data_IF_514830158125
#
_entry.id   IF_514830158125
#
_cell.length_a   1.000
_cell.length_b   1.000
_cell.length_c   1.000
_cell.angle_alpha   90.00
_cell.angle_beta   90.00
_cell.angle_gamma   90.00
#
_symmetry.space_group_name_H-M   'P 1'
#
loop_
_entity.id
_entity.type
_entity.pdbx_description
1 polymer ?
#
# COMPACT_ATOMS: atom_id res chain seq x y z
N UNK A 1 -23.43 -7.78 0.39
CA UNK A 1 -22.42 -6.80 0.21
C UNK A 1 -22.55 -6.21 -1.40
N UNK A 2 -23.30 -5.14 -1.68
CA UNK A 2 -23.32 -4.64 -2.81
C UNK A 2 -21.75 -3.71 -3.39
N UNK A 3 -21.93 -3.20 -4.54
CA UNK A 3 -20.60 -2.54 -4.58
C UNK A 3 -20.92 -0.97 -4.45
N UNK A 4 -21.82 -0.61 -3.92
CA UNK A 4 -22.03 0.53 -3.42
C UNK A 4 -22.12 0.70 -1.70
N UNK A 5 -21.98 -0.41 -0.76
CA UNK A 5 -21.74 -0.75 0.56
C UNK A 5 -20.40 -1.08 0.22
N UNK A 6 -19.82 -1.20 -0.37
CA UNK A 6 -18.18 -1.66 -0.60
C UNK A 6 -17.62 0.16 -0.62
N UNK A 7 -18.00 0.73 -1.90
CA UNK A 7 -17.98 2.51 -1.92
C UNK A 7 -17.62 2.85 -0.33
N UNK A 8 -19.14 2.50 0.52
CA UNK A 8 -19.44 3.75 1.57
C UNK A 8 -18.45 2.82 2.47
N UNK A 9 -17.88 1.91 2.64
CA UNK A 9 -16.98 1.28 3.45
C UNK A 9 -15.87 1.51 3.44
N UNK A 10 -15.31 1.76 2.13
CA UNK A 10 -13.77 2.10 1.93
C UNK A 10 -13.86 3.85 2.15
N UNK A 11 -15.25 4.53 1.99
CA UNK A 11 -14.95 5.79 2.45
C UNK A 11 -14.87 6.00 3.73
N UNK A 12 -15.46 5.21 4.30
CA UNK A 12 -15.13 4.95 6.16
C UNK A 12 -14.09 4.87 6.21
N UNK A 13 -13.26 3.83 5.88
CA UNK A 13 -12.24 3.31 6.00
C UNK A 13 -11.17 4.56 5.93
N UNK A 14 -11.25 5.73 4.63
CA UNK A 14 -10.85 6.86 4.36
C UNK A 14 -10.86 7.84 5.03
N UNK A 15 -11.95 8.16 6.08
CA UNK A 15 -12.15 8.77 6.88
C UNK A 15 -11.46 8.58 8.16
N UNK A 16 -11.45 7.30 8.63
CA UNK A 16 -11.23 7.16 9.92
C UNK A 16 -9.59 7.03 10.32
N UNK A 17 -8.63 6.94 9.26
CA UNK A 17 -7.24 6.75 9.04
C UNK A 17 -6.53 8.36 8.84
N UNK A 18 -5.06 8.02 9.42
CA UNK A 18 -4.24 9.14 8.64
C UNK A 18 -4.16 9.07 6.93
N UNK A 19 -4.02 10.30 6.47
CA UNK A 19 -3.54 10.51 5.13
C UNK A 19 -2.23 10.15 4.57
N UNK A 20 -1.17 9.92 5.90
CA UNK A 20 -0.15 9.28 5.58
C UNK A 20 -0.04 7.75 5.98
N UNK A 21 -0.68 7.47 6.53
CA UNK A 21 -0.72 5.70 6.78
C UNK A 21 -0.91 4.88 5.35
N UNK A 22 -0.23 3.70 5.91
CA UNK A 22 -0.18 2.79 4.35
C UNK A 22 -1.34 2.42 4.24
N UNK A 23 -2.05 1.81 4.85
CA UNK A 23 -3.59 1.15 4.71
C UNK A 23 -4.55 2.33 3.86
N UNK A 24 -4.15 3.54 4.25
CA UNK A 24 -5.46 4.76 4.15
C UNK A 24 -4.75 5.33 2.49
N UNK A 25 -3.52 5.02 2.47
CA UNK A 25 -2.84 5.32 0.82
C UNK A 25 -3.43 4.10 -0.19
N UNK A 26 -3.42 2.94 0.25
CA UNK A 26 -4.01 1.74 -0.84
C UNK A 26 -5.57 1.83 -0.75
N UNK A 27 -6.50 1.97 0.31
CA UNK A 27 -7.87 2.06 0.27
C UNK A 27 -8.05 3.04 -0.62
N UNK A 28 -7.42 5.04 -0.38
CA UNK A 28 -7.99 5.61 -1.57
C UNK A 28 -7.53 5.04 -3.27
N UNK A 29 -6.53 4.76 -3.46
CA UNK A 29 -6.06 4.24 -4.62
C UNK A 29 -7.61 3.07 -5.11
N UNK A 30 -7.67 1.81 -4.16
CA UNK A 30 -8.95 1.08 -4.18
C UNK A 30 -10.09 1.56 -4.55
N UNK A 31 -10.27 2.78 -3.61
CA UNK A 31 -12.07 3.88 -3.64
C UNK A 31 -11.98 4.07 -4.61
N UNK A 32 -10.97 4.71 -5.76
CA UNK A 32 -10.85 5.35 -6.99
C UNK A 32 -11.29 4.41 -8.27
N UNK A 33 -10.17 2.80 -8.19
CA UNK A 33 -11.17 1.93 -9.09
C UNK A 33 -12.17 1.39 -9.03
N UNK A 34 -12.79 1.16 -7.49
CA UNK A 34 -14.53 0.25 -7.00
C UNK A 34 -15.47 1.47 -7.90
N UNK A 35 -15.05 2.99 -7.77
CA UNK A 35 -15.91 3.62 -8.23
C UNK A 35 -15.79 4.09 -9.70
N UNK A 36 -15.04 3.73 -10.54
CA UNK A 36 -14.41 3.48 -11.80
C UNK A 36 -15.47 2.32 -12.21
N UNK A 37 -15.22 0.90 -11.78
CA UNK A 37 -15.97 -0.21 -12.01
C UNK A 37 -17.58 0.08 -12.23
N UNK A 38 -18.20 0.84 -10.62
CA UNK A 38 -19.34 1.17 -10.41
C UNK A 38 -20.18 1.51 -11.30
N UNK A 39 -18.98 2.71 -11.74
CA UNK A 39 -20.07 3.91 -12.87
C UNK A 39 -20.13 2.95 -14.37
N UNK A 40 -19.21 2.33 -14.40
CA UNK A 40 -18.82 0.96 -15.94
C UNK A 40 -20.01 0.08 -15.72
N UNK A 41 -20.84 -0.69 -14.46
CA UNK A 41 -21.80 -1.65 -14.66
C UNK A 41 -22.98 -0.62 -14.42
N UNK A 42 -23.29 0.54 -14.53
CA UNK A 42 -24.01 1.28 -15.07
C UNK A 42 -23.94 1.83 -16.17
N UNK A 43 -23.23 2.05 -17.01
CA UNK A 43 -22.91 1.89 -18.58
C UNK A 43 -23.44 0.79 -19.16
N UNK A 44 -23.60 -0.28 -18.84
CA UNK A 44 -23.72 -1.73 -19.41
C UNK A 44 -22.48 -2.29 -20.38
N UNK A 45 -21.24 -1.72 -19.41
CA UNK A 45 -19.77 -2.08 -19.61
C UNK A 45 -19.63 -3.73 -20.18
N UNK A 46 -20.13 -4.40 -18.79
CA UNK A 46 -19.74 -5.53 -18.97
C UNK A 46 -20.37 -6.44 -19.64
N UNK A 47 -20.06 -7.54 -20.20
CA UNK A 47 -20.97 -8.75 -20.60
C UNK A 47 -21.96 -9.36 -19.44
N UNK A 48 -21.77 -9.54 -18.45
CA UNK A 48 -22.28 -9.98 -17.19
C UNK A 48 -21.96 -9.13 -16.18
N UNK A 49 -22.95 -7.86 -16.06
CA UNK A 49 -23.31 -7.09 -14.95
C UNK A 49 -23.17 -7.52 -13.91
N UNK A 50 -24.64 -8.53 -13.26
CA UNK A 50 -24.58 -9.32 -12.33
C UNK A 50 -23.20 -9.59 -11.78
N UNK A 51 -22.40 -10.60 -12.77
CA UNK A 51 -21.38 -11.18 -12.72
C UNK A 51 -20.18 -10.41 -12.02
N UNK A 52 -19.77 -9.46 -12.46
CA UNK A 52 -18.77 -8.12 -12.50
C UNK A 52 -19.45 -7.80 -10.23
N UNK A 53 -20.51 -7.50 -10.66
CA UNK A 53 -21.05 -6.47 -9.09
C UNK A 53 -20.51 -7.50 -8.21
N UNK A 54 -21.07 -9.06 -8.48
CA UNK A 54 -20.55 -10.20 -7.26
C UNK A 54 -19.26 -10.06 -7.43
N UNK A 55 -18.57 -10.42 -7.94
CA UNK A 55 -17.03 -10.32 -8.15
C UNK A 55 -16.65 -9.21 -7.11
N UNK A 56 -16.64 -7.93 -7.46
CA UNK A 56 -16.80 -7.03 -6.69
C UNK A 56 -16.75 -7.07 -5.85
N UNK A 57 -17.50 -7.32 -5.28
CA UNK A 57 -18.18 -7.28 -3.50
C UNK A 57 -17.45 -8.46 -3.18
N UNK A 58 -17.09 -9.81 -3.80
CA UNK A 58 -16.70 -10.71 -3.28
C UNK A 58 -15.10 -10.98 -2.83
N UNK A 59 -14.56 -9.47 -3.84
CA UNK A 59 -13.11 -9.25 -3.89
C UNK A 59 -12.82 -7.96 -2.82
N UNK A 60 -13.82 -7.17 -2.40
CA UNK A 60 -13.83 -6.22 -1.53
C UNK A 60 -13.82 -6.75 -0.31
N UNK A 61 -14.49 -7.73 -0.08
CA UNK A 61 -15.19 -8.22 1.35
C UNK A 61 -13.90 -9.07 1.27
N UNK A 62 -12.33 -9.33 0.70
CA UNK A 62 -11.49 -10.13 1.12
C UNK A 62 -10.38 -9.20 2.15
N UNK A 63 -10.10 -7.95 1.54
CA UNK A 63 -9.68 -6.67 2.05
C UNK A 63 -10.39 -6.14 3.33
N UNK A 64 -11.52 -5.86 3.29
CA UNK A 64 -12.23 -5.74 4.78
C UNK A 64 -12.21 -6.40 5.61
N UNK A 65 -12.36 -7.91 5.22
CA UNK A 65 -11.79 -8.52 5.97
C UNK A 65 -10.53 -8.58 7.41
N UNK A 66 -9.66 -8.18 6.04
CA UNK A 66 -8.30 -8.21 6.43
C UNK A 66 -7.88 -7.17 7.39
N UNK A 67 -8.51 -5.87 6.58
CA UNK A 67 -8.14 -4.77 7.79
C UNK A 67 -9.47 -4.79 9.10
N UNK A 68 -10.70 -5.80 8.98
CA UNK A 68 -11.00 -5.71 10.20
C UNK A 68 -10.06 -6.73 11.06
N UNK A 69 -9.34 -7.74 10.65
CA UNK A 69 -8.58 -8.45 11.73
C UNK A 69 -7.48 -7.77 12.35
N UNK A 70 -6.80 -6.78 10.89
CA UNK A 70 -5.71 -5.98 11.82
C UNK A 70 -6.43 -4.85 12.95
N UNK A 71 -7.38 -4.57 13.02
CA UNK A 71 -7.88 -3.37 13.89
C UNK A 71 -8.18 -4.50 15.05
N UNK A 72 -8.70 -5.43 15.08
CA UNK A 72 -9.16 -6.68 15.74
C UNK A 72 -7.70 -7.09 16.93
N UNK A 73 -6.68 -7.40 16.15
CA UNK A 73 -5.70 -7.26 16.50
C UNK A 73 -5.16 -8.40 16.54
N UNK A 74 -6.30 -9.10 15.59
CA UNK A 74 -6.31 -10.65 15.11
C UNK A 74 -4.87 -10.93 13.92
N UNK A 75 -5.13 -12.31 13.19
CA UNK A 75 -3.96 -12.60 12.49
C UNK A 75 -4.38 -11.97 11.00
N UNK A 76 -4.25 -11.58 10.24
CA UNK A 76 -4.28 -11.31 8.60
C UNK A 76 -3.70 -11.87 7.85
N UNK A 77 -4.30 -12.56 6.65
CA UNK A 77 -3.30 -13.56 5.63
C UNK A 77 -2.05 -12.75 5.35
N UNK A 78 -1.25 -13.91 5.66
CA UNK A 78 0.20 -13.26 5.23
C UNK A 78 0.58 -12.55 4.18
N UNK A 79 0.28 -12.26 2.98
CA UNK A 79 0.06 -11.51 2.10
C UNK A 79 -0.39 -9.71 2.35
N UNK A 80 -1.33 -9.77 3.34
CA UNK A 80 -1.37 -8.14 4.21
C UNK A 80 -0.16 -8.15 5.24
N UNK A 81 -0.11 -8.82 5.84
CA UNK A 81 0.59 -8.35 7.15
C UNK A 81 1.78 -7.48 7.09
N UNK A 82 2.77 -7.22 6.28
CA UNK A 82 3.67 -6.19 5.91
C UNK A 82 2.98 -4.79 5.71
N UNK A 83 1.84 -4.99 4.95
CA UNK A 83 1.43 -3.29 4.73
C UNK A 83 1.08 -3.19 6.13
N UNK A 84 0.05 -4.06 6.72
CA UNK A 84 -0.14 -3.78 8.20
C UNK A 84 0.69 -3.26 9.41
N UNK A 85 2.08 -4.28 9.34
CA UNK A 85 2.72 -3.87 10.35
C UNK A 85 4.07 -2.79 10.14
N UNK A 86 4.07 -2.03 8.64
CA UNK A 86 4.71 -0.79 8.38
C UNK A 86 3.60 0.29 7.83
N UNK A 87 2.82 0.41 8.14
CA UNK A 87 1.58 1.33 7.93
C UNK A 87 2.01 2.77 8.17
N UNK A 88 2.84 2.69 9.25
CA UNK A 88 3.09 4.85 9.91
C UNK A 88 4.21 4.44 10.03
N UNK A 89 5.21 3.31 8.98
CA UNK A 89 6.90 3.54 9.09
C UNK A 89 7.47 4.80 8.20
N UNK A 90 8.24 5.95 8.93
CA UNK A 90 8.53 7.32 8.02
C UNK A 90 9.53 6.73 6.91
N UNK A 91 10.09 6.19 6.99
CA UNK A 91 11.04 5.14 5.99
C UNK A 91 10.18 4.80 4.43
N UNK A 92 9.22 4.82 4.70
CA UNK A 92 8.05 4.25 3.81
C UNK A 92 7.47 4.41 2.77
N UNK A 93 7.66 5.08 1.52
CA UNK A 93 7.12 6.04 0.53
C UNK A 93 5.38 5.66 0.34
N UNK A 94 4.60 6.65 0.45
CA UNK A 94 2.77 6.38 -0.39
C UNK A 94 2.97 5.36 -1.25
N UNK A 95 3.76 5.17 -2.26
CA UNK A 95 3.87 4.26 -3.61
C UNK A 95 4.23 2.82 -3.08
N UNK A 96 4.67 3.00 -2.36
CA UNK A 96 5.52 1.50 -1.88
C UNK A 96 4.07 0.80 -1.23
N UNK A 97 3.31 1.52 -0.35
CA UNK A 97 1.88 1.21 0.20
C UNK A 97 1.13 1.20 -0.76
N UNK A 98 1.15 1.55 -1.70
CA UNK A 98 0.17 1.23 -2.88
C UNK A 98 0.31 -0.01 -3.58
N UNK A 99 1.54 0.16 -4.03
CA UNK A 99 2.35 -1.20 -4.70
C UNK A 99 2.04 -2.57 -4.01
N UNK A 100 2.39 -2.24 -2.18
CA UNK A 100 2.50 -3.37 -1.33
C UNK A 100 0.58 -4.15 -1.47
N UNK A 101 0.01 -3.35 -1.13
CA UNK A 101 -1.53 -2.98 -1.11
C UNK A 101 -1.78 -4.05 -2.62
N UNK A 102 -1.40 -3.31 -3.61
CA UNK A 102 -1.82 -3.50 -5.20
C UNK A 102 -1.25 -5.45 -5.06
N UNK A 103 -0.33 -5.72 -4.47
CA UNK A 103 0.28 -7.25 -4.25
C UNK A 103 -0.68 -7.80 -4.18
N UNK A 104 -1.28 -7.81 -2.92
CA UNK A 104 -1.69 -8.58 -1.64
C UNK A 104 -3.08 -8.94 -2.54
N UNK A 105 -3.57 -7.73 -2.86
CA UNK A 105 -5.03 -7.79 -3.55
C UNK A 105 -5.59 -8.56 -4.53
N UNK A 106 -4.44 -8.03 -5.67
CA UNK A 106 -4.42 -8.41 -7.25
C UNK A 106 -3.58 -10.05 -6.93
N UNK A 107 -2.95 -10.31 -6.06
CA UNK A 107 -2.20 -11.60 -6.81
C UNK A 107 -2.38 -12.50 -5.50
N UNK A 108 -3.55 -12.12 -4.57
CA UNK A 108 -3.73 -13.10 -3.36
C UNK A 108 -5.86 -13.46 -3.58
N UNK A 109 -6.31 -12.19 -3.18
CA UNK A 109 -7.35 -12.10 -3.04
C UNK A 109 -8.12 -12.53 -3.85
N UNK A 110 -7.64 -11.68 -5.48
CA UNK A 110 -8.15 -11.84 -6.74
C UNK A 110 -8.66 -12.93 -7.24
N UNK A 111 -7.69 -13.72 -7.22
CA UNK A 111 -7.66 -15.58 -7.44
C UNK A 111 -8.71 -16.27 -6.73
N UNK A 112 -8.46 -16.41 -5.62
CA UNK A 112 -9.47 -16.90 -4.54
C UNK A 112 -11.04 -16.29 -4.58
N UNK A 113 -10.97 -15.10 -5.24
CA UNK A 113 -12.58 -14.03 -5.28
C UNK A 113 -12.87 -14.79 -6.40
N UNK A 114 -12.54 -15.24 -7.55
CA UNK A 114 -13.02 -15.44 -8.77
C UNK A 114 -13.73 -17.01 -8.95
N UNK A 115 -12.48 -17.70 -8.11
CA UNK A 115 -12.85 -18.94 -7.74
C UNK A 115 -14.15 -19.27 -7.07
N UNK A 116 -14.46 -18.60 -5.71
CA UNK A 116 -15.64 -18.16 -5.06
C UNK A 116 -16.66 -17.73 -5.57
N UNK A 117 -16.91 -16.61 -6.62
CA UNK A 117 -17.40 -16.43 -7.69
C UNK A 117 -17.93 -17.68 -8.70
N UNK A 118 -16.89 -18.29 -9.16
CA UNK A 118 -17.44 -19.15 -9.45
C UNK A 118 -17.81 -20.40 -9.23
N UNK A 119 -18.07 -20.64 -7.58
CA UNK A 119 -18.41 -21.92 -7.55
C UNK A 119 -19.84 -21.47 -6.98
N UNK A 120 -20.28 -20.21 -6.55
CA UNK A 120 -21.24 -19.57 -6.44
C UNK A 120 -22.74 -19.70 -7.43
N UNK A 121 -22.15 -19.48 -8.65
CA UNK A 121 -22.77 -19.17 -9.44
C UNK A 121 -23.02 -20.84 -10.43
N UNK A 122 -22.11 -21.52 -9.94
CA UNK A 122 -21.64 -23.00 -10.29
C UNK A 122 -21.38 -22.54 -12.61
N UNK A 123 -20.49 -21.79 -12.75
CA UNK A 123 -20.15 -21.77 -13.74
C UNK A 123 -18.40 -22.20 -13.83
N UNK A 124 -17.72 -22.24 -15.08
CA UNK A 124 -16.57 -22.23 -14.76
C UNK A 124 -15.82 -20.90 -14.93
N UNK A 125 -14.30 -21.25 -14.75
CA UNK A 125 -13.30 -19.75 -14.92
C UNK A 125 -13.46 -19.33 -16.03
N UNK A 126 -13.50 -19.64 -17.53
CA UNK A 126 -13.85 -19.32 -18.57
C UNK A 126 -14.87 -18.85 -19.14
N UNK A 127 -16.06 -19.22 -18.39
CA UNK A 127 -17.16 -18.40 -18.94
C UNK A 127 -17.19 -16.75 -18.09
N UNK A 128 -16.47 -16.15 -17.47
CA UNK A 128 -16.19 -14.93 -16.75
C UNK A 128 -14.88 -14.55 -17.29
N UNK A 129 -13.99 -15.11 -17.99
CA UNK A 129 -12.61 -14.73 -18.50
C UNK A 129 -12.65 -13.40 -19.14
N UNK A 130 -13.97 -13.21 -20.15
CA UNK A 130 -13.96 -11.93 -20.99
C UNK A 130 -14.05 -10.81 -20.05
N UNK A 131 -14.92 -10.89 -19.39
CA UNK A 131 -14.98 -9.73 -18.43
C UNK A 131 -14.25 -9.33 -17.37
N UNK A 132 -13.38 -10.53 -16.53
CA UNK A 132 -11.82 -10.72 -15.82
C UNK A 132 -10.93 -9.50 -16.98
N UNK A 133 -10.71 -9.78 -17.91
CA UNK A 133 -9.50 -9.06 -19.02
C UNK A 133 -10.55 -7.79 -19.14
N UNK A 134 -11.58 -7.73 -19.41
CA UNK A 134 -11.98 -6.43 -19.54
C UNK A 134 -12.15 -5.40 -18.50
N UNK A 135 -11.69 -5.47 -17.06
CA UNK A 135 -11.10 -4.29 -16.52
C UNK A 135 -9.85 -3.73 -16.83
N UNK A 136 -8.88 -4.42 -17.60
CA UNK A 136 -7.81 -4.16 -17.77
C UNK A 136 -7.91 -2.58 -18.34
N UNK A 137 -9.19 -2.46 -19.30
CA UNK A 137 -9.52 -0.86 -19.78
C UNK A 137 -9.96 -0.11 -18.57
N UNK A 138 -10.57 -0.51 -17.52
CA UNK A 138 -11.17 0.81 -16.93
C UNK A 138 -9.78 1.02 -15.69
N UNK A 139 -8.75 -0.28 -15.58
CA UNK A 139 -7.77 0.15 -14.74
C UNK A 139 -6.45 1.12 -15.30
N UNK A 140 -6.47 1.33 -16.82
CA UNK A 140 -5.88 1.79 -18.14
C UNK A 140 -6.15 2.91 -17.59
N UNK A 141 -7.59 3.63 -17.66
CA UNK A 141 -7.88 5.13 -17.28
C UNK A 141 -7.59 5.64 -16.04
N UNK A 142 -7.34 4.37 -14.93
CA UNK A 142 -7.56 5.22 -13.61
C UNK A 142 -5.92 5.14 -13.45
N UNK A 143 -4.91 4.50 -14.12
CA UNK A 143 -3.61 4.54 -14.08
C UNK A 143 -3.07 5.80 -13.76
N UNK A 144 -3.51 6.47 -14.76
CA UNK A 144 -3.19 7.96 -15.05
C UNK A 144 -3.08 8.83 -13.99
N UNK A 145 -4.53 8.97 -13.25
CA UNK A 145 -4.79 9.74 -11.93
C UNK A 145 -4.36 9.61 -10.91
N UNK A 146 -3.54 7.96 -10.50
CA UNK A 146 -3.19 7.31 -9.98
C UNK A 146 -1.27 7.44 -9.75
N UNK A 147 -0.67 7.64 -10.91
CA UNK A 147 0.30 8.41 -11.76
C UNK A 147 0.63 9.72 -11.18
N UNK A 148 -0.30 10.18 -11.39
CA UNK A 148 -0.49 11.85 -10.96
C UNK A 148 -0.54 12.00 -9.16
N UNK A 149 -1.36 10.91 -8.68
CA UNK A 149 -1.41 11.22 -6.93
C UNK A 149 -0.55 10.85 -5.95
N UNK A 150 0.52 9.81 -6.72
CA UNK A 150 1.58 9.13 -5.98
C UNK A 150 2.94 9.26 -6.47
N UNK A 151 3.11 9.76 -7.19
CA UNK A 151 4.51 9.79 -7.83
C UNK A 151 5.18 11.64 -6.79
N UNK A 152 6.60 11.25 -6.46
CA UNK A 152 6.87 12.55 -5.87
C UNK A 152 6.69 13.90 -7.17
N UNK A 153 6.50 15.05 -6.36
CA UNK A 153 6.98 16.27 -7.55
C UNK A 153 8.36 16.22 -8.08
N UNK A 154 8.44 17.34 -9.36
CA UNK A 154 9.49 17.39 -9.95
C UNK A 154 10.75 17.75 -8.78
N UNK A 155 10.31 18.38 -7.77
CA UNK A 155 11.42 18.75 -6.86
C UNK A 155 12.25 17.62 -6.18
N UNK A 156 11.78 16.17 -5.99
CA UNK A 156 12.19 14.73 -5.54
C UNK A 156 13.07 14.24 -6.70
N UNK A 157 13.01 14.25 -7.71
CA UNK A 157 13.41 13.38 -8.82
C UNK A 157 14.50 12.78 -8.50
N UNK A 158 15.68 13.61 -8.05
CA UNK A 158 17.14 12.69 -7.73
C UNK A 158 16.69 11.35 -6.82
N UNK A 159 16.05 11.69 -6.04
CA UNK A 159 15.83 10.56 -5.25
C UNK A 159 14.59 9.82 -5.16
N UNK A 160 14.02 10.06 -6.16
CA UNK A 160 12.91 8.96 -6.76
C UNK A 160 13.43 7.85 -7.77
N UNK A 161 14.60 7.64 -8.50
CA UNK A 161 15.12 6.91 -8.97
C UNK A 161 15.18 5.41 -8.90
N UNK A 162 14.92 4.89 -7.38
CA UNK A 162 14.85 3.52 -7.50
C UNK A 162 12.70 3.24 -7.29
N UNK A 163 12.57 4.35 -6.70
CA UNK A 163 10.84 4.42 -7.04
C UNK A 163 10.23 4.69 -8.21
N UNK A 164 10.92 4.75 -9.47
CA UNK A 164 10.67 5.25 -11.09
C UNK A 164 10.85 3.77 -11.16
N UNK A 165 12.26 3.24 -11.08
CA UNK A 165 12.75 2.12 -11.48
C UNK A 165 11.14 0.87 -10.74
N UNK A 166 10.77 0.63 -9.52
CA UNK A 166 9.87 -0.11 -9.32
C UNK A 166 8.49 0.08 -10.10
N UNK A 167 8.05 1.47 -10.19
CA UNK A 167 7.06 1.66 -10.91
C UNK A 167 7.10 1.22 -12.24
N UNK A 168 8.43 1.18 -12.82
CA UNK A 168 8.42 0.93 -14.30
C UNK A 168 8.35 -0.58 -14.27
N UNK A 169 8.98 -1.22 -13.17
CA UNK A 169 8.98 -3.01 -12.95
C UNK A 169 7.62 -3.61 -12.86
N UNK A 170 6.90 -2.67 -12.33
CA UNK A 170 5.56 -2.89 -11.79
C UNK A 170 4.40 -2.70 -12.63
N UNK A 171 3.83 -4.11 -13.33
CA UNK A 171 2.62 -4.21 -14.20
C UNK A 171 1.39 -4.33 -13.78
N UNK A 172 -0.06 -3.46 -13.57
CA UNK A 172 -1.24 -4.06 -13.27
C UNK A 172 -1.61 -5.41 -13.98
N UNK A 173 -1.04 -5.15 -15.34
CA UNK A 173 -1.93 -6.31 -16.38
C UNK A 173 -0.85 -7.52 -16.30
N UNK A 174 0.22 -6.99 -16.03
CA UNK A 174 1.13 -8.95 -15.76
C UNK A 174 0.68 -9.12 -14.58
N UNK A 175 0.58 -8.65 -13.30
CA UNK A 175 -0.28 -9.03 -12.02
C UNK A 175 -1.49 -9.66 -12.39
N UNK A 176 -2.18 -9.04 -13.17
CA UNK A 176 -3.61 -10.09 -13.54
C UNK A 176 -3.79 -11.55 -14.18
N UNK A 177 -2.50 -11.41 -14.92
CA UNK A 177 -2.18 -12.40 -15.61
C UNK A 177 -1.37 -13.44 -14.71
N UNK A 178 -0.74 -13.34 -13.91
CA UNK A 178 -0.20 -14.03 -12.52
C UNK A 178 -1.40 -14.68 -11.87
N UNK A 179 -2.15 -13.93 -11.61
CA UNK A 179 -3.37 -13.86 -10.90
C UNK A 179 -4.47 -14.89 -11.60
N UNK A 180 -4.65 -14.18 -13.08
CA UNK A 180 -5.87 -15.57 -13.88
C UNK A 180 -4.65 -16.99 -13.63
N UNK A 181 -3.27 -17.15 -14.04
CA UNK A 181 -3.16 -18.22 -13.90
C UNK A 181 -3.23 -19.10 -12.68
N UNK A 182 -3.33 -18.19 -11.26
CA UNK A 182 -3.47 -18.86 -10.31
C UNK A 182 -5.12 -19.28 -10.33
N UNK A 183 -6.10 -18.28 -10.62
CA UNK A 183 -7.44 -19.13 -11.01
C UNK A 183 -7.41 -20.47 -11.16
N UNK A 184 -6.99 -20.92 -12.57
CA UNK A 184 -6.60 -21.74 -13.47
C UNK A 184 -5.91 -23.07 -12.58
N UNK A 185 -5.24 -23.00 -11.90
CA UNK A 185 -4.65 -23.79 -10.67
C UNK A 185 -5.32 -23.89 -9.50
N UNK A 186 -6.17 -22.85 -9.38
CA UNK A 186 -7.03 -23.53 -8.10
C UNK A 186 -8.26 -24.01 -8.02
N UNK A 187 -8.64 -23.67 -9.64
CA UNK A 187 -9.96 -24.69 -10.20
C UNK A 187 -9.70 -25.87 -10.39
N UNK A 188 -8.42 -26.30 -11.22
CA UNK A 188 -8.08 -27.53 -11.65
C UNK A 188 -8.05 -28.24 -10.07
N UNK A 189 -7.10 -27.79 -8.98
CA UNK A 189 -7.22 -28.53 -7.66
C UNK A 189 -8.26 -28.62 -6.99
N UNK A 190 -9.38 -28.20 -7.46
CA UNK A 190 -10.61 -27.69 -6.45
C UNK A 190 -11.49 -29.46 -6.14
N UNK A 191 -11.33 -30.58 -6.64
CA UNK A 191 -11.90 -31.24 -6.05
C UNK A 191 -10.17 -31.85 -5.20
N UNK A 192 -9.89 -31.40 -4.68
CA UNK A 192 -8.49 -32.33 -3.91
C UNK A 192 -7.87 -31.00 -2.41
N UNK A 193 -8.45 -30.89 -1.70
CA UNK A 193 -8.62 -30.32 -0.83
C UNK A 193 -7.53 -30.12 -0.09
N UNK A 194 -6.42 -30.95 0.51
CA UNK A 194 -5.26 -31.13 0.97
C UNK A 194 -4.10 -29.98 -0.11
N UNK A 195 -4.43 -30.31 -1.58
CA UNK A 195 -3.66 -29.43 -2.23
C UNK A 195 -4.27 -28.16 -2.78
N UNK A 196 -5.47 -28.34 -2.75
CA UNK A 196 -5.72 -26.71 -2.74
C UNK A 196 -5.60 -25.69 -1.64
N UNK A 197 -5.25 -26.53 -0.68
CA UNK A 197 -4.77 -25.43 0.87
C UNK A 197 -3.57 -25.29 0.92
N UNK A 198 -3.07 -26.16 0.26
CA UNK A 198 -1.10 -25.88 0.16
C UNK A 198 -1.04 -24.86 -0.93
N UNK A 199 -1.72 -24.79 -2.15
CA UNK A 199 -1.00 -24.24 -2.98
C UNK A 199 -1.86 -22.45 -2.64
N UNK A 200 -2.60 -22.34 -1.64
CA UNK A 200 -3.38 -21.39 -1.28
C UNK A 200 -2.36 -20.78 0.02
N UNK A 201 -2.04 -21.49 0.75
CA UNK A 201 -0.89 -21.24 1.17
C UNK A 201 0.19 -20.55 1.56
N UNK A 202 0.76 -21.50 0.25
CA UNK A 202 1.90 -21.16 -0.71
C UNK A 202 2.03 -19.74 -1.36
N UNK A 203 0.65 -19.44 -2.29
CA UNK A 203 0.58 -18.06 -2.64
C UNK A 203 0.32 -17.00 -1.44
N UNK A 204 -0.48 -17.79 -0.08
CA UNK A 204 -0.85 -16.29 0.80
C UNK A 204 0.83 -15.86 1.12
N UNK A 205 1.43 -17.19 1.73
CA UNK A 205 3.01 -16.83 1.76
C UNK A 205 3.97 -15.90 1.08
N UNK A 206 4.26 -16.06 0.03
CA UNK A 206 4.68 -15.51 -1.70
C UNK A 206 4.84 -14.66 -1.35
N UNK A 207 2.50 -13.88 -2.28
CA UNK A 207 2.80 -12.69 -2.26
C UNK A 207 3.03 -12.27 -0.94
N UNK A 208 2.92 -12.47 0.11
CA UNK A 208 3.20 -12.09 1.77
C UNK A 208 4.95 -11.85 2.02
N UNK A 209 5.92 -12.46 1.03
CA UNK A 209 7.29 -12.36 0.71
C UNK A 209 7.86 -11.07 -0.05
N UNK A 210 6.95 -10.73 -1.15
CA UNK A 210 7.00 -9.66 -1.89
C UNK A 210 6.02 -8.35 -1.56
N UNK A 211 5.40 -8.97 -0.95
CA UNK A 211 4.55 -7.36 -0.33
C UNK A 211 6.04 -6.69 1.48
N UNK A 212 6.66 -7.99 1.41
CA UNK A 212 7.84 -7.07 2.37
C UNK A 212 8.73 -6.57 1.73
N UNK A 213 9.45 -6.95 0.91
CA UNK A 213 10.36 -6.66 0.03
C UNK A 213 9.67 -5.13 -0.54
N UNK A 214 8.73 -5.31 -0.76
CA UNK A 214 8.52 -3.89 -1.54
C UNK A 214 8.26 -2.81 -0.97
N UNK A 215 8.43 -2.92 1.00
CA UNK A 215 8.19 -2.31 1.93
C UNK A 215 9.47 -2.09 2.32
N UNK A 216 10.74 -2.34 1.90
CA UNK A 216 11.86 -2.01 2.49
C UNK A 216 12.16 -0.49 2.16
N UNK A 217 12.20 0.07 3.48
CA UNK A 217 12.59 1.66 3.71
C UNK A 217 13.56 1.85 2.78
N UNK A 218 12.97 2.99 2.12
CA UNK A 218 14.19 3.77 1.40
C UNK A 218 14.86 4.76 1.64
N UNK A 219 16.37 4.57 2.49
CA UNK A 219 16.81 5.64 3.44
C UNK A 219 17.96 6.49 2.45
N UNK A 220 16.83 7.33 1.50
CA UNK A 220 16.97 8.84 1.72
C UNK A 220 15.85 9.65 1.99
N UNK A 221 14.40 9.78 2.16
CA UNK A 221 13.46 10.68 2.00
C UNK A 221 13.46 11.54 3.04
N UNK A 222 14.00 11.46 4.22
CA UNK A 222 14.37 12.53 5.35
C UNK A 222 15.58 13.94 4.97
N UNK A 223 16.49 13.02 4.17
CA UNK A 223 17.23 13.96 3.94
C UNK A 223 17.07 14.97 2.45
N UNK A 224 16.05 14.21 1.77
CA UNK A 224 15.86 15.12 0.56
C UNK A 224 14.55 15.90 1.30
N UNK A 225 13.79 15.91 1.33
CA UNK A 225 12.16 16.41 2.31
C UNK A 225 12.95 17.66 3.00
N UNK A 226 14.25 17.22 3.95
CA UNK A 226 14.92 18.64 5.17
C UNK A 226 15.44 19.40 4.30
N UNK A 227 15.78 19.42 2.74
CA UNK A 227 16.66 20.21 2.14
C UNK A 227 15.59 21.63 1.84
N UNK A 228 14.32 21.62 1.50
CA UNK A 228 13.13 22.72 0.92
C UNK A 228 13.39 23.69 2.12
N UNK A 229 13.41 23.41 3.33
CA UNK A 229 13.16 23.97 4.53
C UNK A 229 14.42 25.50 4.86
N UNK A 230 15.26 24.59 4.26
CA UNK A 230 16.81 25.22 4.38
C UNK A 230 16.99 26.38 3.51
N UNK A 231 16.78 25.99 2.16
CA UNK A 231 16.82 27.32 0.76
C UNK A 231 15.87 28.90 0.80
N UNK A 232 15.15 28.66 2.12
CA UNK A 232 14.31 29.64 1.62
C UNK A 232 14.81 30.97 2.52
N UNK A 233 15.90 30.98 4.11
CA UNK A 233 16.51 32.11 4.32
C UNK A 233 17.78 32.25 4.04
N UNK A 234 18.09 31.97 3.01
CA UNK A 234 19.23 32.54 2.16
C UNK A 234 19.32 33.30 0.93
N UNK A 235 17.69 33.89 0.86
CA UNK A 235 18.00 35.06 -0.23
C UNK A 235 17.26 36.00 0.00
N UNK A 236 17.62 36.62 1.30
CA UNK A 236 17.35 37.93 1.42
C UNK A 236 18.61 39.00 1.89
N UNK A 237 19.58 39.03 1.20
CA UNK A 237 20.91 39.72 1.34
C UNK A 237 21.12 40.53 -0.20
N UNK A 238 21.15 42.22 -0.35
CA UNK A 238 21.76 42.86 -1.46
C UNK A 238 21.37 44.50 -1.14
N UNK A 239 22.61 44.52 -0.53
CA UNK A 239 23.54 45.89 -0.93
C UNK A 239 22.96 47.58 -0.70
N UNK A 240 23.34 47.88 0.39
CA UNK A 240 24.68 48.87 0.74
C UNK A 240 24.16 50.47 0.59
N UNK A 241 24.62 51.39 0.60
CA UNK A 241 26.10 51.52 1.42
C UNK A 241 26.20 52.61 2.39
N UNK A 242 27.16 53.02 3.52
CA UNK A 242 27.34 54.23 4.35
C UNK A 242 27.80 54.20 5.43
N UNK A 243 29.29 54.90 5.42
CA UNK A 243 30.16 55.31 6.11
C UNK A 243 30.61 54.83 7.52
N UNK A 244 32.06 54.56 7.66
CA UNK A 244 32.67 54.69 8.88
C UNK A 244 32.47 55.37 10.07
N UNK A 245 32.95 55.12 10.85
CA UNK A 245 34.03 55.31 12.39
C UNK A 245 34.33 54.71 13.77
N UNK A 246 35.23 54.46 14.00
CA UNK A 246 36.01 53.89 15.14
C UNK A 246 35.00 53.81 16.41
N UNK A 247 35.22 52.63 17.21
CA UNK A 247 35.95 52.66 18.69
C UNK A 247 34.50 51.60 19.97
N UNK A 248 35.81 50.55 20.47
CA UNK A 248 35.66 50.39 21.47
C UNK A 248 35.14 49.11 21.91
N UNK A 249 35.66 47.90 22.40
CA UNK A 249 35.11 47.22 23.64
C UNK A 249 34.83 47.78 24.92
N UNK A 250 34.91 46.89 26.06
CA UNK A 250 34.76 46.01 26.77
C UNK A 250 33.83 45.42 27.43
N UNK A 251 34.00 43.98 27.58
CA UNK A 251 33.97 43.08 28.35
C UNK A 251 32.72 42.94 29.32
N UNK A 252 32.26 41.67 29.19
CA UNK A 252 31.61 40.63 30.30
C UNK A 252 31.04 39.58 29.77
N UNK A 253 31.71 38.51 29.99
CA UNK A 253 31.98 37.60 31.32
C UNK A 253 30.95 37.10 31.83
N UNK A 254 30.94 35.57 31.63
CA UNK A 254 30.21 34.28 32.52
C UNK A 254 30.64 33.30 32.30
N UNK A 255 31.14 32.48 32.88
CA UNK A 255 31.37 30.58 32.59
C UNK A 255 30.28 29.85 32.74
N UNK A 256 30.40 28.65 32.16
CA UNK A 256 30.04 26.97 32.78
C UNK A 256 28.64 26.97 33.41
N UNK A 257 28.38 25.68 33.41
CA UNK A 257 28.62 24.63 33.32
C UNK A 257 27.88 23.09 32.48
N UNK A 258 28.69 22.12 32.23
CA UNK A 258 28.01 21.17 31.83
C UNK A 258 27.42 19.85 32.79
N UNK A 259 26.23 19.00 32.93
CA UNK A 259 26.01 18.26 33.99
C UNK A 259 25.54 16.54 33.17
N UNK A 260 25.95 15.89 32.98
CA UNK A 260 26.12 14.34 32.44
C UNK A 260 25.20 13.94 33.44
N UNK A 261 24.19 13.08 33.14
CA UNK A 261 23.78 11.14 33.33
C UNK A 261 22.68 10.88 33.75
N UNK A 262 22.07 10.06 33.21
CA UNK A 262 21.30 9.45 33.55
C UNK A 262 21.28 8.00 33.15
N UNK A 263 21.72 6.79 34.17
CA UNK A 263 22.31 5.66 33.47
C UNK A 263 21.29 4.87 34.41
N UNK A 264 20.78 3.55 33.60
CA UNK A 264 20.01 2.73 33.95
C UNK A 264 19.71 1.65 34.60
N UNK A 265 18.32 1.31 35.08
CA UNK A 265 18.28 0.08 36.00
C UNK A 265 17.90 -1.00 35.25
N UNK A 266 18.30 -2.14 35.12
CA UNK A 266 17.48 -3.25 35.59
C UNK A 266 18.05 -4.69 35.05
N UNK A 267 18.30 -5.36 35.56
CA UNK A 267 18.61 -6.52 35.51
C UNK A 267 16.93 -7.60 35.07
N UNK A 268 17.24 -8.37 34.32
CA UNK A 268 15.91 -9.45 34.01
C UNK A 268 16.43 -10.42 33.33
N UNK A 269 16.47 -12.04 34.61
CA UNK A 269 16.84 -13.12 34.46
C UNK A 269 15.20 -13.69 33.96
N UNK A 270 15.34 -14.70 33.16
CA UNK A 270 14.31 -15.86 33.09
C UNK A 270 14.57 -16.54 32.20
N UNK A 271 15.35 -18.04 32.47
CA UNK A 271 15.25 -19.37 31.67
C UNK A 271 14.49 -20.30 32.95
N UNK A 272 13.28 -20.32 31.72
CA UNK A 272 12.14 -21.71 32.45
C UNK A 272 12.26 -22.33 31.19
N UNK A 273 12.22 -23.67 31.75
CA UNK A 273 12.03 -24.95 30.52
C UNK A 273 10.95 -25.38 29.92
N UNK A 274 11.43 -26.15 28.58
CA UNK A 274 10.09 -26.77 27.89
C UNK A 274 9.75 -28.31 28.49
N UNK A 275 8.38 -28.36 28.27
CA UNK A 275 7.44 -29.13 27.73
C UNK A 275 6.94 -29.70 26.58
N UNK A 276 6.30 -30.66 26.05
CA UNK A 276 6.47 -31.99 26.13
C UNK A 276 5.87 -33.11 24.86
#
# INVERSE_FOLDING_TARGET
>A
MTIEEVVDRLREIAAALPLADGVAVFNRLYLTVTEAVRDRLADGYFADPPAMAELDAVFAGRYLLAVAADGAGQQPPACWRPLFALRAHPGVHPLQFALAGMNAHIQHDLPLAVVDLCRRRGCEPADVERDYHRINGVLAEVESVVREQLLPGPELLDCAEPLTHLLGAWSVEAAREGAWSAVRALWELRGLPAATGAFTAALDGSVGLLGHALLLPLVPYERCAGRTGQNEQHGRSDDAPGTTAAARLPEAGCRAAAGTGAGDQAQLECSGLPSA
#
